data_IF_198528948775
#
_entry.id   IF_198528948775
#
_cell.length_a   1.000
_cell.length_b   1.000
_cell.length_c   1.000
_cell.angle_alpha   90.00
_cell.angle_beta   90.00
_cell.angle_gamma   90.00
#
_symmetry.space_group_name_H-M   'P 1'
#
loop_
_entity.id
_entity.type
_entity.pdbx_description
1 polymer ?
#
# COMPACT_ATOMS: atom_id res chain seq x y z
N UNK A 1 2.63 -8.63 -8.28
CA UNK A 1 2.65 -8.08 -6.80
C UNK A 1 4.31 -7.77 -6.51
N UNK A 2 5.28 -6.62 -6.62
CA UNK A 2 6.40 -6.93 -6.17
C UNK A 2 7.04 -6.42 -4.93
N UNK A 3 6.39 -5.27 -4.81
CA UNK A 3 6.33 -4.36 -3.51
C UNK A 3 5.47 -4.28 -2.52
N UNK A 4 5.06 -4.56 -1.36
CA UNK A 4 4.19 -3.79 -0.30
C UNK A 4 4.85 -3.22 0.83
N UNK A 5 4.43 -1.81 0.81
CA UNK A 5 4.58 -1.21 2.22
C UNK A 5 3.53 -1.05 2.65
N UNK A 6 4.10 -0.37 4.18
CA UNK A 6 3.16 -0.30 5.20
C UNK A 6 3.63 1.13 5.70
N UNK A 7 2.87 1.99 6.37
CA UNK A 7 3.01 2.63 7.20
C UNK A 7 2.06 2.70 8.45
N UNK A 8 2.81 2.37 9.68
CA UNK A 8 2.01 2.49 11.08
C UNK A 8 2.72 3.58 12.01
N UNK A 9 3.43 4.27 11.07
CA UNK A 9 4.90 4.84 12.43
C UNK A 9 4.13 6.22 12.78
N UNK A 10 3.16 6.42 13.32
CA UNK A 10 2.51 7.40 14.13
C UNK A 10 2.30 6.88 15.21
N UNK A 11 3.00 7.64 16.40
CA UNK A 11 2.76 7.23 17.86
C UNK A 11 1.25 7.45 17.91
N UNK A 12 0.49 8.31 17.28
CA UNK A 12 -1.18 8.31 17.23
C UNK A 12 -2.13 7.16 16.64
N UNK A 13 -1.12 6.20 16.13
CA UNK A 13 -1.97 5.06 16.13
C UNK A 13 -2.50 4.13 16.93
N UNK A 14 -3.54 3.50 16.49
CA UNK A 14 -4.32 2.95 17.53
C UNK A 14 -5.23 1.80 17.17
N UNK A 15 -5.91 1.40 17.72
CA UNK A 15 -7.29 0.33 17.32
C UNK A 15 -8.11 0.50 16.32
N UNK A 16 -8.82 1.63 16.43
CA UNK A 16 -9.71 2.43 15.55
C UNK A 16 -8.75 3.11 14.38
N UNK A 17 -7.52 2.64 13.93
CA UNK A 17 -6.79 3.28 12.71
C UNK A 17 -6.93 2.64 11.51
N UNK A 18 -7.15 3.23 10.77
CA UNK A 18 -6.61 2.58 9.27
C UNK A 18 -5.58 2.20 9.05
N UNK A 19 -4.97 1.15 8.59
CA UNK A 19 -3.32 0.78 7.78
C UNK A 19 -3.15 1.28 6.58
N UNK A 20 -2.01 2.26 6.69
CA UNK A 20 -1.70 2.86 4.95
C UNK A 20 -0.82 1.79 4.79
N UNK A 21 -1.18 1.24 3.29
CA UNK A 21 0.00 0.47 2.24
C UNK A 21 0.02 1.26 1.03
N UNK A 22 1.34 1.03 0.63
CA UNK A 22 1.46 1.26 -0.41
C UNK A 22 2.50 0.51 -1.34
N UNK A 23 1.59 0.31 -2.40
CA UNK A 23 1.93 -1.02 -3.70
C UNK A 23 2.42 -0.85 -5.08
N UNK A 24 3.20 -1.93 -5.24
CA UNK A 24 3.77 -1.66 -6.82
C UNK A 24 3.48 -2.38 -7.73
N UNK A 25 2.84 -2.73 -8.76
CA UNK A 25 2.59 -4.05 -9.28
C UNK A 25 3.00 -3.56 -10.90
N UNK A 26 3.25 -4.95 -11.36
CA UNK A 26 4.08 -5.09 -12.65
C UNK A 26 3.41 -4.41 -13.77
N UNK A 27 3.66 -4.46 -14.85
CA UNK A 27 2.97 -4.08 -16.28
C UNK A 27 2.15 -4.82 -16.39
N UNK A 28 0.84 -4.96 -16.07
CA UNK A 28 -0.33 -5.83 -16.82
C UNK A 28 -1.41 -5.30 -17.31
N UNK A 29 -2.35 -6.34 -17.84
CA UNK A 29 -3.67 -5.75 -18.42
C UNK A 29 -4.47 -4.75 -17.38
N UNK A 30 -5.61 -3.83 -17.96
CA UNK A 30 -6.03 -2.95 -16.66
C UNK A 30 -6.91 -3.42 -16.19
N UNK A 31 -7.73 -4.93 -16.41
CA UNK A 31 -8.82 -5.21 -15.86
C UNK A 31 -8.04 -6.27 -14.82
N UNK A 32 -6.92 -6.94 -15.01
CA UNK A 32 -6.08 -7.44 -14.06
C UNK A 32 -5.59 -7.25 -13.44
N UNK A 33 -5.49 -5.87 -13.12
CA UNK A 33 -4.80 -4.64 -12.89
C UNK A 33 -5.81 -4.29 -11.64
N UNK A 34 -6.99 -3.88 -11.92
CA UNK A 34 -8.32 -4.00 -11.28
C UNK A 34 -9.05 -4.84 -10.16
N UNK A 35 -8.24 -6.15 -10.81
CA UNK A 35 -8.82 -7.28 -9.93
C UNK A 35 -7.91 -7.32 -8.94
N UNK A 36 -6.52 -7.21 -9.08
CA UNK A 36 -5.60 -7.79 -8.25
C UNK A 36 -5.41 -6.83 -7.18
N UNK A 37 -5.81 -5.10 -7.50
CA UNK A 37 -5.95 -4.25 -6.57
C UNK A 37 -7.27 -4.18 -5.51
N UNK A 38 -7.98 -4.38 -5.91
CA UNK A 38 -9.34 -4.86 -5.48
C UNK A 38 -9.47 -5.89 -4.57
N UNK A 39 -9.36 -7.29 -4.96
CA UNK A 39 -8.35 -8.57 -4.08
C UNK A 39 -7.85 -8.66 -2.92
N UNK A 40 -6.34 -7.84 -3.45
CA UNK A 40 -5.28 -7.69 -2.33
C UNK A 40 -5.84 -6.56 -1.22
N UNK A 41 -6.71 -5.53 -2.05
CA UNK A 41 -7.25 -4.57 -0.24
C UNK A 41 -8.23 -5.88 0.61
N UNK A 42 -9.24 -6.26 -0.67
CA UNK A 42 -10.70 -6.91 0.73
C UNK A 42 -9.66 -7.98 1.49
N UNK A 43 -8.35 -8.84 1.14
CA UNK A 43 -7.93 -9.83 1.56
C UNK A 43 -7.06 -9.57 2.91
N UNK A 44 -6.39 -8.24 2.67
CA UNK A 44 -5.65 -7.36 3.98
C UNK A 44 -6.97 -7.23 4.90
N UNK A 45 -7.79 -6.45 4.28
CA UNK A 45 -8.39 -6.27 5.55
C UNK A 45 -9.25 -7.63 6.06
N UNK A 46 -9.64 -8.55 5.72
CA UNK A 46 -9.57 -9.80 6.45
C UNK A 46 -8.92 -10.24 7.25
N UNK A 47 -7.61 -10.38 6.90
CA UNK A 47 -6.52 -10.72 7.42
C UNK A 47 -6.13 -10.11 8.72
N UNK A 48 -6.14 -8.97 8.85
CA UNK A 48 -5.56 -7.70 9.69
C UNK A 48 -6.94 -7.46 10.43
N UNK A 49 -8.08 -7.73 10.22
CA UNK A 49 -8.93 -7.04 10.31
C UNK A 49 -9.67 -5.59 10.40
N UNK A 50 -8.73 -4.82 10.32
CA UNK A 50 -8.73 -3.01 10.32
C UNK A 50 -9.03 -3.25 8.27
N UNK A 51 -9.61 -1.61 8.63
CA UNK A 51 -9.92 -0.91 6.84
C UNK A 51 -8.31 -0.91 6.52
N UNK A 52 -7.79 -0.58 4.98
CA UNK A 52 -6.73 -0.95 4.63
C UNK A 52 -6.68 0.45 3.37
N UNK A 53 -6.51 1.64 3.69
CA UNK A 53 -6.08 2.37 2.59
C UNK A 53 -4.81 2.11 1.55
N UNK A 54 -5.03 1.20 0.40
CA UNK A 54 -4.64 1.05 -0.42
C UNK A 54 -4.20 2.01 -1.21
N UNK A 55 -2.76 2.56 -1.92
CA UNK A 55 -2.16 3.21 -2.63
C UNK A 55 -1.03 2.89 -3.48
N UNK A 56 -1.55 3.00 -4.99
CA UNK A 56 -0.26 2.34 -6.03
C UNK A 56 0.66 3.32 -6.08
N UNK A 57 2.20 2.55 -6.26
CA UNK A 57 3.15 3.80 -5.95
C UNK A 57 2.90 4.67 -7.51
N UNK A 58 2.87 4.59 -8.98
CA UNK A 58 2.54 4.76 -9.56
C UNK A 58 1.49 6.15 -10.09
N UNK A 59 0.55 5.62 -9.15
CA UNK A 59 -0.66 6.56 -9.31
C UNK A 59 -0.43 7.56 -8.74
N UNK A 60 0.72 7.87 -7.82
CA UNK A 60 0.94 9.12 -7.00
C UNK A 60 1.73 10.50 -7.45
N UNK A 61 0.87 11.22 -8.24
CA UNK A 61 1.37 12.19 -9.16
C UNK A 61 1.91 13.13 -8.29
N UNK A 62 1.41 13.76 -7.08
CA UNK A 62 2.11 14.43 -5.90
C UNK A 62 3.47 14.43 -5.91
N UNK A 63 4.88 15.21 -6.14
CA UNK A 63 5.71 14.60 -5.85
C UNK A 63 6.18 14.88 -4.23
N UNK A 64 5.34 15.71 -3.90
CA UNK A 64 5.66 16.49 -2.35
C UNK A 64 5.29 14.76 -1.31
N UNK A 65 4.09 14.53 -1.87
CA UNK A 65 3.65 13.22 -0.83
C UNK A 65 4.55 11.86 -1.32
N UNK A 66 4.75 11.59 -2.37
CA UNK A 66 5.86 10.71 -2.70
C UNK A 66 7.18 10.70 -2.21
N UNK A 67 7.58 11.64 -2.36
CA UNK A 67 8.91 12.12 -0.68
C UNK A 67 8.52 11.64 0.80
N UNK A 68 7.00 12.08 1.33
CA UNK A 68 6.94 11.55 2.77
C UNK A 68 6.46 10.33 2.38
N UNK A 69 6.10 9.69 1.24
CA UNK A 69 5.76 8.51 1.69
C UNK A 69 7.08 7.25 1.47
N UNK A 70 7.81 7.96 0.69
CA UNK A 70 9.16 7.55 0.43
C UNK A 70 10.19 7.77 2.09
N UNK A 71 10.12 8.44 2.51
CA UNK A 71 11.01 8.75 3.57
C UNK A 71 10.20 7.94 4.88
N UNK A 72 8.85 7.60 5.09
CA UNK A 72 8.17 6.66 6.40
C UNK A 72 8.22 5.60 6.09
N UNK A 73 8.50 4.70 4.71
CA UNK A 73 7.31 3.65 3.70
C UNK A 73 8.91 2.67 4.39
N UNK A 74 8.38 1.32 4.97
CA UNK A 74 8.83 0.32 5.19
C UNK A 74 8.39 -1.08 4.40
N UNK A 75 9.76 -1.45 3.92
CA UNK A 75 9.24 -2.25 3.00
C UNK A 75 8.95 -4.32 3.68
N UNK A 76 7.80 -4.05 3.57
CA UNK A 76 6.98 -5.97 4.17
C UNK A 76 7.41 -7.01 3.06
N UNK A 77 7.19 -6.46 2.36
CA UNK A 77 7.34 -8.13 1.04
C UNK A 77 7.31 -7.31 -0.21
N UNK A 78 8.66 -8.00 -0.69
CA UNK A 78 8.98 -7.71 -2.08
C UNK A 78 10.59 -7.87 -2.00
N UNK A 79 11.71 -7.92 -3.42
CA UNK A 79 12.52 -7.72 -3.27
C UNK A 79 12.76 -5.99 -3.72
N UNK A 80 13.80 -5.63 -2.35
CA UNK A 80 14.01 -4.43 -3.14
C UNK A 80 15.27 -4.62 -3.53
N UNK A 81 15.58 -3.33 -4.32
CA UNK A 81 16.78 -2.90 -4.91
C UNK A 81 17.56 -2.18 -4.21
#
# INVERSE_FOLDING_TARGET
MRFVFASVLSEKFNERSDIDMVVRFDTMDLMEYADNYFDLKEQLEVVLKRPIDLLEEQAIRNTLLKMRINESKQLIYGKGN
#
